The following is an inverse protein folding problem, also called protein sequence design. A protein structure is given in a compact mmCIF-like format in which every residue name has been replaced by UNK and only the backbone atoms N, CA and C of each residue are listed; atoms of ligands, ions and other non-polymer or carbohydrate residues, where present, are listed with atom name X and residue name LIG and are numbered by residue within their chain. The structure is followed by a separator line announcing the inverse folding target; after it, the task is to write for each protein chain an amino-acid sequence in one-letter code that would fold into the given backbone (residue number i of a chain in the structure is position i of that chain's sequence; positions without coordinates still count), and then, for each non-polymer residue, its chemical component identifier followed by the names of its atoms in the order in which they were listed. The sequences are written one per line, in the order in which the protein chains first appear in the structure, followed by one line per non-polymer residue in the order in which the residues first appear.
data_IF_750394294303
#
_entry.id   IF_750394294303
#
_cell.length_a   1.000
_cell.length_b   1.000
_cell.length_c   1.000
_cell.angle_alpha   90.00
_cell.angle_beta   90.00
_cell.angle_gamma   90.00
#
_symmetry.space_group_name_H-M   'P 1'
#
loop_
_entity.id
_entity.type
_entity.pdbx_description
1 polymer ?
#
# COMPACT_ATOMS: atom_id res chain seq x y z
N UNK A 1 -20.16 -24.38 -1.87
CA UNK A 1 -20.18 -25.24 -3.53
C UNK A 1 -19.66 -23.59 -4.02
N UNK A 2 -18.39 -23.23 -4.80
CA UNK A 2 -18.14 -24.81 -5.79
C UNK A 2 -18.10 -23.87 -7.05
N UNK A 3 -18.02 -22.60 -7.31
CA UNK A 3 -18.23 -22.29 -8.63
C UNK A 3 -16.74 -21.64 -9.14
N UNK A 4 -15.72 -22.82 -9.48
CA UNK A 4 -14.83 -22.51 -10.33
C UNK A 4 -14.69 -21.76 -11.56
N UNK A 5 -13.88 -20.92 -11.31
CA UNK A 5 -13.42 -20.14 -13.05
C UNK A 5 -12.55 -20.89 -14.05
N UNK A 6 -13.11 -20.80 -14.97
CA UNK A 6 -11.88 -20.78 -16.09
C UNK A 6 -11.86 -19.91 -16.83
N UNK A 7 -10.78 -19.60 -17.54
CA UNK A 7 -10.48 -18.76 -18.34
C UNK A 7 -10.10 -19.34 -19.78
N UNK A 8 -10.59 -18.93 -20.80
CA UNK A 8 -9.91 -18.64 -22.01
C UNK A 8 -9.14 -17.70 -22.76
N UNK A 9 -7.75 -18.15 -23.03
CA UNK A 9 -6.86 -16.97 -23.54
C UNK A 9 -7.05 -16.36 -24.89
N UNK A 10 -6.92 -15.37 -25.39
CA UNK A 10 -7.56 -14.56 -26.87
C UNK A 10 -7.19 -15.79 -27.53
N UNK A 11 -6.32 -16.44 -27.65
CA UNK A 11 -5.94 -18.11 -28.71
C UNK A 11 -6.97 -18.93 -28.39
N UNK A 12 -7.65 -19.03 -27.82
CA UNK A 12 -9.35 -19.85 -27.66
C UNK A 12 -8.58 -21.33 -26.57
N UNK A 13 -7.37 -21.39 -25.94
CA UNK A 13 -7.03 -22.51 -25.12
C UNK A 13 -7.29 -21.57 -23.81
N UNK A 14 -7.92 -22.64 -23.19
CA UNK A 14 -9.01 -22.92 -21.57
C UNK A 14 -7.76 -23.58 -21.01
N UNK A 15 -7.81 -22.82 -19.64
CA UNK A 15 -7.11 -22.87 -18.19
C UNK A 15 -8.10 -22.93 -16.66
N UNK A 16 -7.87 -23.80 -16.40
CA UNK A 16 -8.71 -24.09 -15.33
C UNK A 16 -10.28 -24.43 -15.17
N UNK A 17 -10.26 -25.69 -16.04
CA UNK A 17 -11.64 -25.98 -16.12
C UNK A 17 -12.21 -26.29 -14.60
N UNK A 18 -13.46 -25.90 -14.64
CA UNK A 18 -14.46 -26.26 -13.32
C UNK A 18 -14.50 -28.00 -13.05
N UNK A 19 -13.56 -28.32 -12.05
CA UNK A 19 -14.34 -29.93 -12.34
C UNK A 19 -15.54 -29.93 -11.99
N UNK A 20 -16.67 -29.14 -11.49
CA UNK A 20 -17.96 -29.51 -10.98
C UNK A 20 -18.71 -28.29 -11.36
N UNK A 21 -19.97 -28.05 -12.12
CA UNK A 21 -20.86 -26.46 -12.04
C UNK A 21 -20.40 -25.80 -13.53
N UNK A 22 -21.33 -24.95 -13.81
CA UNK A 22 -21.36 -24.52 -14.93
C UNK A 22 -19.83 -23.40 -15.18
N UNK A 23 -19.18 -23.44 -16.72
CA UNK A 23 -18.45 -22.16 -16.68
C UNK A 23 -19.22 -21.03 -16.74
N UNK A 24 -18.57 -20.53 -16.05
CA UNK A 24 -18.84 -18.58 -15.62
C UNK A 24 -18.16 -17.53 -16.31
N UNK A 25 -18.62 -17.16 -17.64
CA UNK A 25 -17.99 -16.68 -17.84
C UNK A 25 -17.89 -14.63 -17.69
N UNK A 26 -16.86 -14.59 -17.17
CA UNK A 26 -16.70 -13.17 -16.62
C UNK A 26 -16.09 -12.32 -17.84
N UNK A 27 -16.81 -11.48 -18.29
CA UNK A 27 -16.87 -10.33 -19.20
C UNK A 27 -16.31 -9.05 -18.42
N UNK A 28 -15.26 -9.24 -18.30
CA UNK A 28 -14.26 -7.92 -17.89
C UNK A 28 -12.96 -7.82 -18.96
N UNK A 29 -12.97 -6.30 -19.15
CA UNK A 29 -11.87 -5.97 -20.10
C UNK A 29 -10.62 -5.59 -19.70
N UNK A 30 -10.70 -5.74 -18.47
CA UNK A 30 -9.78 -5.30 -17.32
C UNK A 30 -9.26 -6.19 -16.25
N UNK A 31 -9.03 -7.75 -15.93
CA UNK A 31 -8.48 -8.68 -14.72
C UNK A 31 -6.99 -7.91 -14.06
N UNK A 32 -7.04 -7.06 -12.84
CA UNK A 32 -6.02 -6.67 -12.65
C UNK A 32 -5.32 -7.65 -11.94
N UNK A 33 -5.75 -8.43 -11.24
CA UNK A 33 -5.34 -9.38 -10.38
C UNK A 33 -5.91 -10.59 -11.05
N UNK A 34 -5.07 -11.76 -10.83
CA UNK A 34 -5.66 -13.10 -10.60
C UNK A 34 -4.96 -13.85 -9.40
N UNK A 35 -5.96 -14.33 -8.52
CA UNK A 35 -6.30 -14.84 -7.34
C UNK A 35 -6.74 -15.74 -6.90
N UNK A 36 -5.94 -16.78 -7.15
CA UNK A 36 -6.53 -18.53 -7.42
C UNK A 36 -6.62 -19.13 -5.67
N UNK A 37 -7.36 -18.62 -5.04
CA UNK A 37 -7.43 -19.41 -3.31
C UNK A 37 -8.47 -20.58 -3.41
N UNK A 38 -7.72 -22.06 -3.18
CA UNK A 38 -8.22 -22.48 -3.06
C UNK A 38 -7.86 -23.92 -3.86
N UNK A 39 -7.11 -23.18 -5.08
CA UNK A 39 -6.28 -24.42 -5.74
C UNK A 39 -4.66 -24.59 -5.65
N UNK A 40 -4.32 -26.16 -5.20
CA UNK A 40 -2.84 -26.33 -5.18
C UNK A 40 -2.11 -26.03 -6.37
N UNK A 41 -0.62 -25.72 -6.08
CA UNK A 41 0.25 -25.62 -7.29
C UNK A 41 -0.31 -24.74 -8.16
N UNK A 42 -1.30 -24.11 -8.35
CA UNK A 42 -1.39 -23.19 -9.58
C UNK A 42 -0.09 -21.73 -9.39
N UNK A 43 0.40 -21.87 -8.78
CA UNK A 43 1.79 -20.94 -8.79
C UNK A 43 3.10 -21.47 -9.50
N UNK A 44 3.15 -22.75 -9.38
CA UNK A 44 4.32 -23.83 -9.88
C UNK A 44 4.36 -23.01 -10.95
N UNK A 45 5.43 -22.99 -11.67
CA UNK A 45 6.11 -22.88 -12.60
C UNK A 45 7.12 -24.32 -13.49
N UNK A 46 6.26 -24.89 -13.82
CA UNK A 46 6.60 -25.80 -14.89
C UNK A 46 7.48 -26.19 -15.94
N UNK A 47 6.90 -24.67 -16.67
CA UNK A 47 7.05 -25.11 -18.20
C UNK A 47 6.00 -23.80 -18.97
N UNK A 48 5.94 -23.20 -19.54
CA UNK A 48 5.56 -22.24 -20.57
C UNK A 48 3.54 -22.21 -20.56
N UNK A 49 3.11 -23.69 -20.06
CA UNK A 49 1.59 -23.67 -20.08
C UNK A 49 1.24 -23.57 -18.77
N UNK A 50 2.21 -23.12 -17.63
CA UNK A 50 1.79 -23.00 -16.46
C UNK A 50 0.60 -21.96 -16.22
N UNK A 51 0.02 -21.84 -14.74
CA UNK A 51 -1.39 -20.92 -14.55
C UNK A 51 -0.70 -19.44 -14.78
N UNK A 52 0.20 -19.61 -14.08
CA UNK A 52 1.05 -18.16 -13.77
C UNK A 52 1.53 -17.37 -15.03
N UNK A 53 1.96 -17.89 -15.88
CA UNK A 53 2.36 -16.96 -16.93
C UNK A 53 1.50 -17.47 -17.98
N UNK A 54 0.51 -17.65 -18.02
CA UNK A 54 -0.37 -18.40 -18.95
C UNK A 54 -1.53 -17.06 -18.28
N UNK A 55 -1.97 -16.59 -17.65
CA UNK A 55 -2.64 -15.62 -17.00
C UNK A 55 -1.69 -13.95 -17.07
N UNK A 56 -0.78 -14.33 -17.00
CA UNK A 56 0.23 -12.75 -17.23
C UNK A 56 0.30 -12.67 -18.90
N UNK A 57 0.84 -13.51 -19.72
CA UNK A 57 0.97 -13.30 -20.95
C UNK A 57 0.11 -13.30 -21.69
N UNK A 58 -1.40 -14.19 -21.28
CA UNK A 58 -2.55 -14.18 -22.20
C UNK A 58 -3.73 -14.54 -21.58
N UNK A 59 -3.62 -14.36 -20.48
CA UNK A 59 -4.95 -13.31 -19.65
C UNK A 59 -5.31 -12.45 -19.10
N UNK A 60 -4.33 -11.47 -19.45
CA UNK A 60 -4.15 -10.35 -19.47
C UNK A 60 -3.94 -9.61 -17.80
N UNK A 61 -3.78 -10.58 -16.92
CA UNK A 61 -3.32 -10.12 -15.90
C UNK A 61 -2.20 -9.18 -15.28
N UNK A 62 -2.00 -8.61 -15.20
CA UNK A 62 -0.72 -7.63 -14.57
C UNK A 62 -0.58 -8.57 -13.07
N UNK A 63 -0.96 -8.67 -12.61
CA UNK A 63 -0.57 -9.57 -11.01
C UNK A 63 -1.07 -10.73 -10.88
N UNK A 64 -0.49 -12.11 -10.64
CA UNK A 64 -0.95 -13.51 -10.58
C UNK A 64 -0.47 -14.20 -8.99
N UNK A 65 -1.23 -14.51 -8.06
CA UNK A 65 -0.67 -15.10 -6.59
C UNK A 65 -1.50 -16.35 -7.23
N UNK A 66 -0.67 -17.53 -6.62
CA UNK A 66 -0.81 -18.49 -6.78
C UNK A 66 -0.17 -19.16 -5.30
N UNK A 67 -1.03 -20.66 -4.97
CA UNK A 67 0.56 -21.47 -4.01
C UNK A 67 1.16 -22.37 -5.05
N UNK A 68 2.02 -22.09 -4.16
CA UNK A 68 3.92 -23.37 -5.27
C UNK A 68 3.87 -24.24 -4.18
N UNK A 69 2.67 -25.08 -2.98
CA UNK A 69 2.80 -25.84 -2.95
C UNK A 69 1.70 -26.39 -2.75
N UNK A 70 0.92 -27.57 -2.35
CA UNK A 70 -0.12 -28.09 -1.87
C UNK A 70 -0.70 -27.29 -1.22
N UNK A 71 -2.18 -26.82 -0.81
CA UNK A 71 -2.73 -26.04 -0.34
C UNK A 71 -2.97 -27.12 1.19
N UNK A 72 -3.03 -26.96 2.01
CA UNK A 72 -3.20 -27.43 3.57
C UNK A 72 -4.30 -26.77 4.35
N UNK A 73 -4.70 -27.16 5.21
CA UNK A 73 -6.13 -26.97 6.09
C UNK A 73 -5.86 -25.18 6.53
N UNK A 74 -4.98 -24.93 6.74
CA UNK A 74 -4.67 -23.66 7.44
C UNK A 74 -4.16 -22.08 6.26
N UNK A 75 -3.64 -22.51 5.05
CA UNK A 75 -3.90 -21.70 3.87
C UNK A 75 -3.56 -19.72 4.78
N UNK A 76 -2.33 -20.16 5.51
CA UNK A 76 -2.29 -18.66 5.64
C UNK A 76 -2.10 -17.52 5.14
N UNK A 77 -1.19 -18.19 4.36
CA UNK A 77 -0.59 -16.65 3.39
C UNK A 77 -1.33 -16.31 2.18
N UNK A 78 -2.05 -17.06 1.40
CA UNK A 78 -2.90 -16.41 0.53
C UNK A 78 -4.33 -15.86 1.09
N UNK A 79 -4.95 -16.65 1.73
CA UNK A 79 -5.97 -16.20 2.75
C UNK A 79 -5.39 -14.74 3.53
N UNK A 80 -4.56 -15.06 4.05
CA UNK A 80 -4.03 -12.99 4.47
C UNK A 80 -3.95 -12.25 4.05
N UNK A 81 -3.50 -12.68 2.29
CA UNK A 81 -3.36 -11.16 1.34
C UNK A 81 -4.47 -11.16 0.88
N UNK A 82 -5.74 -11.54 0.77
CA UNK A 82 -7.13 -11.76 0.71
C UNK A 82 -7.08 -10.37 1.78
N UNK A 83 -6.94 -10.68 3.22
CA UNK A 83 -7.50 -9.97 4.53
C UNK A 83 -6.81 -9.28 4.65
N UNK A 84 -5.83 -8.91 4.27
CA UNK A 84 -5.23 -7.33 4.07
C UNK A 84 -5.73 -6.37 3.27
N UNK A 85 -5.78 -7.44 1.98
CA UNK A 85 -6.56 -6.12 0.86
C UNK A 85 -7.81 -5.95 1.18
N UNK A 86 -8.66 -6.87 1.26
CA UNK A 86 -10.29 -6.48 1.11
C UNK A 86 -10.46 -6.02 2.64
N UNK A 87 -9.95 -6.26 4.23
CA UNK A 87 -10.82 -6.75 5.04
C UNK A 87 -9.79 -5.17 6.07
N UNK A 88 -8.72 -5.48 6.13
CA UNK A 88 -8.10 -4.63 7.45
C UNK A 88 -7.83 -3.26 7.27
N UNK A 89 -7.56 -2.83 5.97
CA UNK A 89 -7.02 -1.38 5.69
C UNK A 89 -7.55 -0.64 4.45
N UNK A 90 -7.95 -1.46 3.69
CA UNK A 90 -8.80 -0.94 2.09
C UNK A 90 -7.73 -0.12 1.54
N UNK A 91 -6.19 0.22 2.20
CA UNK A 91 -5.42 1.28 1.32
C UNK A 91 -4.06 0.33 0.72
N UNK A 92 -4.28 -0.70 1.08
CA UNK A 92 -2.63 -1.72 0.87
C UNK A 92 -2.81 -2.22 -1.06
N UNK A 93 -1.87 -2.09 -1.83
CA UNK A 93 -1.66 -2.62 -3.35
C UNK A 93 -1.61 -4.38 -3.20
N UNK A 94 -1.89 -4.66 -3.80
CA UNK A 94 -1.92 -6.38 -3.94
C UNK A 94 -1.05 -6.87 -3.01
N UNK A 95 0.34 -6.53 -3.59
CA UNK A 95 1.83 -6.57 -2.84
C UNK A 95 2.37 -6.07 -1.88
N UNK A 96 1.68 -5.13 -1.33
CA UNK A 96 1.64 -4.47 -0.17
C UNK A 96 1.22 -5.97 0.60
N UNK A 97 -0.24 -6.23 0.53
CA UNK A 97 -1.08 -7.21 1.64
C UNK A 97 -0.23 -8.75 1.36
N UNK A 98 0.48 -8.92 0.23
CA UNK A 98 1.22 -10.23 0.00
C UNK A 98 2.06 -10.01 1.06
N UNK A 99 3.13 -9.06 1.10
CA UNK A 99 4.02 -8.68 1.78
C UNK A 99 3.86 -8.29 3.00
N UNK A 100 2.71 -8.31 3.20
CA UNK A 100 2.25 -8.08 5.05
C UNK A 100 1.71 -9.44 5.52
N UNK A 101 1.10 -10.30 4.42
CA UNK A 101 0.57 -11.47 5.06
C UNK A 101 1.59 -12.50 5.12
N UNK A 102 2.53 -12.17 4.56
CA UNK A 102 4.39 -12.73 4.52
C UNK A 102 4.61 -12.63 6.31
N UNK A 103 4.90 -11.34 6.29
CA UNK A 103 5.27 -11.17 7.37
C UNK A 103 4.19 -11.41 8.76
N UNK A 104 2.99 -11.48 8.82
CA UNK A 104 2.08 -11.56 9.69
C UNK A 104 2.41 -13.05 9.86
N UNK A 105 2.58 -14.37 8.67
CA UNK A 105 3.02 -15.90 8.93
C UNK A 105 4.12 -15.76 9.79
N UNK A 106 4.88 -15.34 9.20
CA UNK A 106 6.38 -15.47 9.75
C UNK A 106 6.03 -14.98 11.52
N UNK A 107 5.73 -13.70 11.64
CA UNK A 107 5.27 -13.16 13.16
C UNK A 107 4.63 -14.22 14.23
N UNK A 108 3.21 -14.64 13.04
CA UNK A 108 2.77 -15.70 13.98
C UNK A 108 3.20 -17.29 14.22
N UNK A 109 4.14 -17.28 13.33
CA UNK A 109 5.25 -19.34 13.60
C UNK A 109 5.66 -18.63 14.85
N UNK A 110 6.68 -17.73 14.67
CA UNK A 110 7.49 -17.35 15.78
C UNK A 110 6.61 -16.93 17.32
N UNK A 111 5.77 -16.93 17.40
CA UNK A 111 4.98 -16.45 18.59
C UNK A 111 4.02 -17.98 18.56
N UNK A 112 4.11 -19.53 17.79
CA UNK A 112 3.20 -20.30 18.08
C UNK A 112 1.85 -19.85 18.21
N UNK A 113 1.65 -18.84 17.38
CA UNK A 113 -0.09 -18.43 17.13
C UNK A 113 -0.88 -19.55 16.27
N UNK A 114 -2.20 -19.96 16.80
CA UNK A 114 -2.74 -21.29 16.37
C UNK A 114 -3.48 -21.30 14.52
N UNK A 115 -3.05 -22.01 13.90
CA UNK A 115 -3.45 -22.23 12.94
C UNK A 115 -2.09 -21.38 11.93
N UNK A 116 -0.97 -20.88 12.45
CA UNK A 116 0.25 -20.78 11.48
C UNK A 116 1.05 -22.13 11.55
N UNK A 117 1.01 -22.31 10.15
CA UNK A 117 1.71 -23.66 9.65
C UNK A 117 3.04 -23.87 8.94
N UNK A 118 4.31 -24.49 9.45
CA UNK A 118 5.87 -24.10 8.45
C UNK A 118 5.51 -24.29 7.02
N UNK A 119 4.90 -25.05 6.49
CA UNK A 119 4.88 -25.44 5.29
C UNK A 119 4.16 -24.32 4.17
N UNK A 120 3.35 -23.68 4.81
CA UNK A 120 2.85 -22.46 4.18
C UNK A 120 3.96 -21.04 4.12
N UNK A 121 5.07 -21.36 4.74
CA UNK A 121 6.11 -20.03 4.78
C UNK A 121 6.85 -20.24 3.77
N UNK A 122 6.55 -19.74 2.15
CA UNK A 122 7.04 -19.77 1.06
C UNK A 122 5.99 -20.28 0.11
N UNK A 123 4.88 -20.91 0.64
CA UNK A 123 3.95 -21.41 0.12
C UNK A 123 3.25 -21.02 -0.64
N UNK A 124 3.44 -19.59 -1.38
CA UNK A 124 2.64 -18.93 -2.37
C UNK A 124 3.50 -17.80 -2.94
N UNK A 125 3.71 -17.81 -4.59
CA UNK A 125 4.29 -16.84 -5.00
C UNK A 125 3.86 -15.81 -5.64
N UNK A 126 3.64 -14.67 -6.03
CA UNK A 126 3.85 -13.34 -6.87
C UNK A 126 4.36 -13.13 -7.49
N UNK A 127 3.71 -13.39 -9.22
CA UNK A 127 4.19 -12.97 -10.73
C UNK A 127 3.02 -11.31 -10.58
N UNK A 128 4.52 -10.87 -11.55
CA UNK A 128 3.99 -9.20 -12.48
C UNK A 128 4.74 -8.10 -11.63
N UNK A 129 4.23 -7.24 -12.18
CA UNK A 129 5.24 -6.42 -11.52
C UNK A 129 4.48 -6.09 -10.05
N UNK A 130 5.68 -5.57 -9.26
CA UNK A 130 5.48 -5.57 -7.63
C UNK A 130 4.64 -4.16 -7.44
N UNK A 131 5.60 -3.14 -8.80
CA UNK A 131 5.25 -1.91 -8.39
C UNK A 131 4.03 -1.27 -8.70
N UNK A 132 2.99 -2.22 -9.61
CA UNK A 132 1.73 -1.30 -9.93
C UNK A 132 1.14 -1.53 -8.59
N UNK A 133 0.22 -0.47 -8.56
CA UNK A 133 -0.68 -0.13 -8.06
C UNK A 133 -1.77 -0.40 -7.64
N UNK A 134 -2.22 -1.67 -7.71
CA UNK A 134 -3.76 -2.54 -7.88
C UNK A 134 -4.37 -2.86 -6.83
N UNK A 135 -4.96 -1.15 -6.18
CA UNK A 135 -5.57 -1.51 -5.32
C UNK A 135 -7.14 -1.49 -5.18
N UNK A 136 -7.70 -1.39 -4.25
CA UNK A 136 -9.53 -2.12 -4.42
C UNK A 136 -10.12 -1.05 -4.86
N UNK A 137 -11.09 -0.50 -5.16
CA UNK A 137 -12.17 0.37 -5.68
C UNK A 137 -12.36 0.94 -4.46
N UNK A 138 -12.67 2.19 -4.09
CA UNK A 138 -13.65 2.83 -2.97
C UNK A 138 -15.21 3.20 -3.47
N UNK A 139 -15.75 2.26 -4.42
CA UNK A 139 -16.83 2.11 -5.17
C UNK A 139 -17.10 0.65 -5.07
N UNK A 140 -18.43 0.48 -4.68
CA UNK A 140 -19.05 -0.87 -4.02
C UNK A 140 -19.64 -1.13 -2.54
N UNK A 141 -20.20 -2.54 -2.89
CA UNK A 141 -20.83 -2.22 -1.31
C UNK A 141 -19.55 -3.79 -0.96
N UNK A 142 -19.17 -3.09 0.56
CA UNK A 142 -17.85 -3.72 0.86
C UNK A 142 -18.03 -4.13 2.33
N UNK A 143 -17.86 -5.03 2.73
CA UNK A 143 -17.69 -5.15 4.20
C UNK A 143 -16.39 -4.00 5.10
N UNK A 144 -17.13 -3.20 6.17
CA UNK A 144 -16.19 -2.62 6.35
C UNK A 144 -15.12 -2.85 7.12
N UNK A 145 -13.58 -2.33 7.27
CA UNK A 145 -12.95 -3.06 8.27
C UNK A 145 -13.00 -2.99 9.38
N UNK A 146 -12.65 -4.05 10.32
CA UNK A 146 -12.68 -4.56 11.53
C UNK A 146 -12.18 -3.31 13.00
N UNK A 147 -11.21 -2.81 11.95
CA UNK A 147 -10.67 -1.56 12.90
C UNK A 147 -9.90 -0.64 11.88
N UNK A 148 -9.89 0.79 12.39
CA UNK A 148 -9.09 1.51 11.88
C UNK A 148 -7.92 2.20 12.17
N UNK A 149 -7.01 2.45 10.95
CA UNK A 149 -5.55 2.49 11.70
C UNK A 149 -4.98 4.15 11.69
N UNK A 150 -4.54 4.92 12.48
CA UNK A 150 -3.57 5.94 12.70
C UNK A 150 -1.99 6.31 13.03
N UNK A 151 -1.58 6.77 12.28
CA UNK A 151 -0.25 7.12 12.28
C UNK A 151 0.18 8.71 12.52
N UNK A 152 0.74 9.08 13.80
CA UNK A 152 1.18 10.31 13.87
C UNK A 152 2.51 10.02 14.26
N UNK A 153 2.90 11.11 13.64
CA UNK A 153 4.54 11.46 13.72
C UNK A 153 4.80 12.58 14.60
N UNK A 154 5.60 12.61 15.91
CA UNK A 154 6.12 13.59 16.39
C UNK A 154 7.98 13.71 16.58
N UNK A 155 8.03 14.99 15.54
CA UNK A 155 9.17 15.25 15.16
C UNK A 155 9.79 15.67 16.75
N UNK A 156 11.43 14.65 16.39
CA UNK A 156 12.53 15.25 17.30
C UNK A 156 13.58 15.43 17.01
N UNK A 157 14.44 16.00 18.32
CA UNK A 157 15.57 16.42 17.56
C UNK A 157 16.70 15.67 17.09
N UNK A 158 16.57 14.60 17.75
CA UNK A 158 17.73 13.31 17.12
C UNK A 158 16.49 12.41 16.53
N UNK A 159 15.49 11.82 17.70
CA UNK A 159 14.62 10.44 16.96
C UNK A 159 12.98 11.29 16.80
N UNK A 160 12.76 11.01 15.69
CA UNK A 160 10.76 11.00 15.97
C UNK A 160 10.42 10.61 16.50
N UNK A 161 9.56 10.70 17.14
CA UNK A 161 8.26 9.65 17.82
C UNK A 161 7.47 9.64 16.93
N UNK A 162 7.36 8.14 16.81
CA UNK A 162 5.82 7.54 15.58
C UNK A 162 5.19 6.75 16.95
N UNK A 163 4.10 7.17 16.54
CA UNK A 163 2.69 5.99 17.00
C UNK A 163 1.84 5.66 16.01
N UNK A 164 2.02 4.47 16.19
CA UNK A 164 0.68 3.52 15.58
C UNK A 164 -0.18 2.59 16.20
N UNK A 165 -1.43 3.60 15.89
CA UNK A 165 -2.67 3.19 16.78
C UNK A 165 -3.46 2.52 15.89
N UNK A 166 -4.53 1.00 16.53
CA UNK A 166 -5.56 0.85 16.13
C UNK A 166 -7.07 1.72 17.05
N UNK A 167 -8.02 1.47 16.11
CA UNK A 167 -9.47 1.55 17.44
C UNK A 167 -10.51 0.44 16.26
N UNK A 168 -11.17 -0.34 17.00
CA UNK A 168 -12.16 -1.55 16.74
C UNK A 168 -13.17 -1.13 16.25
N UNK A 169 -13.43 -1.13 15.25
CA UNK A 169 -14.68 -0.25 14.54
C UNK A 169 -16.19 -1.24 15.31
N UNK A 170 -16.22 -2.62 15.13
CA UNK A 170 -17.24 -3.41 15.90
C UNK A 170 -16.46 -4.75 16.48
N UNK A 171 -17.19 -5.25 17.22
CA UNK A 171 -15.87 -6.70 18.09
C UNK A 171 -15.94 -7.36 16.96
N UNK A 172 -14.49 -8.27 17.55
CA UNK A 172 -13.83 -9.06 17.10
C UNK A 172 -12.74 -9.61 17.57
N UNK A 173 -11.99 -10.50 16.50
CA UNK A 173 -10.77 -11.27 16.70
C UNK A 173 -9.77 -10.84 15.79
N UNK A 174 -9.12 -10.13 15.52
CA UNK A 174 -7.87 -9.26 14.87
C UNK A 174 -6.94 -10.21 15.19
N UNK A 175 -6.78 -11.02 13.99
CA UNK A 175 -5.42 -12.12 13.82
C UNK A 175 -6.20 -13.36 13.85
N UNK A 176 -6.99 -13.51 13.80
CA UNK A 176 -7.83 -14.98 13.17
C UNK A 176 -6.85 -15.83 11.90
N UNK A 177 -6.03 -16.57 12.75
CA UNK A 177 -4.93 -16.94 11.07
C UNK A 177 -5.59 -17.90 10.00
N UNK A 178 -6.53 -18.29 10.41
CA UNK A 178 -7.61 -19.40 8.97
C UNK A 178 -7.58 -18.58 8.21
N UNK A 179 -7.57 -19.38 6.94
CA UNK A 179 -7.58 -19.03 5.31
C UNK A 179 -9.22 -18.11 5.09
N UNK A 180 -9.90 -17.83 5.91
CA UNK A 180 -11.34 -16.51 6.19
C UNK A 180 -11.16 -15.60 7.16
N UNK A 181 -10.55 -15.96 8.02
CA UNK A 181 -9.90 -14.73 9.49
C UNK A 181 -9.32 -13.90 9.05
N UNK A 182 -9.49 -12.60 9.77
CA UNK A 182 -8.90 -11.45 10.03
C UNK A 182 -7.42 -11.82 10.20
N UNK A 183 -6.30 -10.47 9.78
CA UNK A 183 -4.99 -10.68 10.11
C UNK A 183 -5.02 -9.23 11.19
N UNK A 184 -3.33 -9.59 12.15
CA UNK A 184 -2.95 -8.96 12.53
C UNK A 184 -2.98 -7.12 12.22
N UNK A 185 -3.42 -6.36 12.94
CA UNK A 185 -2.93 -5.36 12.51
C UNK A 185 -1.48 -5.14 11.96
N UNK A 186 -1.32 -4.39 10.73
CA UNK A 186 -0.54 -3.80 10.16
C UNK A 186 -0.32 -2.75 9.15
N UNK A 187 0.38 -1.62 9.36
CA UNK A 187 1.01 -0.57 8.46
C UNK A 187 2.02 -0.79 8.10
N UNK A 188 2.33 -0.13 6.55
CA UNK A 188 3.11 0.08 5.55
C UNK A 188 3.60 1.50 6.18
N UNK A 189 4.96 1.40 6.29
CA UNK A 189 5.10 2.96 7.07
C UNK A 189 5.30 4.22 5.61
N UNK A 190 4.77 5.11 5.22
CA UNK A 190 4.77 6.18 4.38
C UNK A 190 6.61 6.60 4.46
N UNK A 191 7.60 5.93 5.13
CA UNK A 191 8.78 6.19 5.02
C UNK A 191 9.83 5.27 5.67
N UNK A 192 11.06 5.44 5.31
CA UNK A 192 12.23 3.99 6.05
C UNK A 192 12.42 5.02 7.16
N UNK A 193 12.26 3.83 8.09
CA UNK A 193 12.38 3.93 9.50
C UNK A 193 14.10 3.20 10.12
N UNK A 194 15.03 3.82 10.65
CA UNK A 194 16.10 3.25 11.31
C UNK A 194 16.05 3.57 12.69
N UNK A 195 17.17 3.17 12.94
CA UNK A 195 17.65 3.32 14.45
C UNK A 195 16.31 3.30 15.41
N UNK A 196 15.14 1.80 14.95
CA UNK A 196 14.44 2.09 15.24
C UNK A 196 14.25 1.43 17.26
N UNK A 197 13.58 1.91 18.30
CA UNK A 197 13.32 1.16 19.53
C UNK A 197 11.74 1.47 19.81
N UNK A 198 11.10 0.35 20.20
CA UNK A 198 9.87 0.72 20.53
C UNK A 198 9.91 1.06 22.13
N UNK A 199 9.18 1.96 22.23
CA UNK A 199 9.29 2.98 23.71
C UNK A 199 7.85 2.31 24.26
N UNK A 200 6.78 1.99 24.07
CA UNK A 200 5.62 1.71 24.66
C UNK A 200 4.64 0.78 23.55
N UNK A 201 4.03 0.02 23.96
CA UNK A 201 2.98 -0.70 23.50
C UNK A 201 2.22 -1.31 24.30
N UNK A 202 0.98 -1.26 24.59
CA UNK A 202 -0.48 -2.11 25.00
C UNK A 202 -0.82 -3.44 23.80
N UNK A 203 -0.48 -3.62 23.03
CA UNK A 203 -0.14 -4.98 22.26
C UNK A 203 0.22 -5.49 23.21
N UNK A 204 0.22 -7.10 22.84
CA UNK A 204 0.93 -8.47 23.44
C UNK A 204 2.38 -8.14 22.82
N UNK A 205 2.22 -7.99 21.66
CA UNK A 205 3.42 -7.58 21.21
C UNK A 205 3.69 -6.78 19.91
N UNK A 206 5.00 -6.37 19.59
CA UNK A 206 4.77 -5.60 18.58
C UNK A 206 5.98 -5.66 17.35
N UNK A 207 6.46 -5.89 16.12
CA UNK A 207 7.17 -5.57 15.24
C UNK A 207 7.20 -4.52 14.30
N UNK A 208 8.38 -3.34 14.72
CA UNK A 208 8.40 -2.73 13.44
C UNK A 208 10.07 -2.64 13.07
N UNK A 209 9.80 -2.41 11.75
CA UNK A 209 10.97 -2.86 10.41
C UNK A 209 10.91 -1.40 9.83
N UNK A 210 11.92 -1.64 9.00
CA UNK A 210 12.30 0.06 7.98
C UNK A 210 10.93 0.36 7.45
N UNK A 211 9.99 -0.49 7.09
CA UNK A 211 8.96 0.11 5.87
C UNK A 211 7.60 -0.70 6.51
N UNK A 212 7.34 -1.18 7.52
CA UNK A 212 6.16 -1.46 8.27
C UNK A 212 6.15 -1.68 9.89
N UNK A 213 5.23 -1.77 10.37
CA UNK A 213 5.23 -2.08 12.12
C UNK A 213 3.47 -3.13 11.97
N UNK A 214 3.54 -3.75 12.90
CA UNK A 214 3.07 -5.25 12.98
C UNK A 214 2.21 -5.07 14.74
N UNK A 215 1.56 -5.07 14.66
CA UNK A 215 1.18 -5.35 16.26
C UNK A 215 0.19 -6.88 16.95
N UNK A 216 0.41 -7.82 17.76
CA UNK A 216 -0.02 -8.73 17.72
C UNK A 216 -0.96 -8.62 19.05
N UNK A 217 -2.96 -8.72 19.10
CA UNK A 217 -3.57 -7.61 19.78
C UNK A 217 -4.35 -8.59 20.09
N UNK A 218 -4.86 -10.40 19.95
CA UNK A 218 -5.48 -11.13 20.58
C UNK A 218 -4.79 -12.40 19.68
N UNK A 219 -5.29 -13.31 20.39
CA UNK A 219 -4.94 -15.16 20.27
C UNK A 219 -6.40 -15.86 20.34
N UNK A 220 -6.41 -17.20 19.89
CA UNK A 220 -7.22 -17.75 20.00
C UNK A 220 -7.70 -18.25 21.40
N UNK A 221 -8.43 -18.49 22.39
CA UNK A 221 -8.84 -18.57 23.23
C UNK A 221 -9.07 -17.09 24.54
N UNK A 222 -8.97 -15.68 24.04
CA UNK A 222 -9.33 -14.58 24.78
C UNK A 222 -10.57 -14.20 24.14
N UNK A 223 -11.81 -13.53 24.78
CA UNK A 223 -12.47 -13.00 24.29
C UNK A 223 -12.60 -12.20 23.02
N UNK A 224 -13.35 -11.49 22.30
CA UNK A 224 -13.14 -10.78 21.29
C UNK A 224 -13.13 -9.68 21.89
N UNK A 225 -12.32 -8.25 21.41
CA UNK A 225 -11.97 -7.47 21.47
C UNK A 225 -12.95 -5.73 21.39
N UNK A 226 -13.85 -5.43 22.27
CA UNK A 226 -14.71 -4.58 21.86
C UNK A 226 -14.48 -3.50 20.51
N UNK A 227 -16.31 -3.27 20.36
CA UNK A 227 -16.05 -1.70 19.72
C UNK A 227 -15.36 -0.59 20.61
N UNK A 228 -14.58 0.19 20.42
CA UNK A 228 -14.00 1.12 20.27
C UNK A 228 -12.84 1.32 21.52
N UNK A 229 -12.17 -0.45 21.34
CA UNK A 229 -11.07 -0.78 22.24
C UNK A 229 -9.95 -0.53 21.19
N UNK A 230 -8.87 0.13 21.69
CA UNK A 230 -8.01 0.67 20.81
C UNK A 230 -6.34 -0.02 21.81
N UNK A 231 -5.26 -0.20 20.38
CA UNK A 231 -4.13 -0.36 20.52
C UNK A 231 -3.12 -0.02 19.81
N UNK A 232 -1.85 0.26 20.43
CA UNK A 232 -0.49 0.88 20.07
C UNK A 232 0.43 0.39 19.96
N UNK A 233 1.10 1.04 19.10
CA UNK A 233 3.03 0.59 19.18
C UNK A 233 3.56 2.14 18.98
N UNK A 234 4.39 2.87 20.27
CA UNK A 234 4.98 3.86 19.94
C UNK A 234 6.41 3.42 19.85
N UNK A 235 7.43 4.03 18.88
CA UNK A 235 8.56 3.80 18.68
C UNK A 235 9.06 4.95 18.34
N UNK A 236 10.59 4.85 18.51
CA UNK A 236 11.81 6.06 18.35
C UNK A 236 11.96 5.26 17.39
N UNK A 237 12.24 6.38 16.17
CA UNK A 237 13.45 6.07 15.00
C UNK A 237 14.26 7.07 14.69
N UNK A 238 15.12 6.82 14.07
CA UNK A 238 16.47 8.31 13.56
C UNK A 238 15.49 9.65 13.12
N UNK A 239 15.81 10.17 13.26
CA UNK A 239 15.00 11.33 12.76
C UNK A 239 14.38 11.10 11.04
N UNK A 240 12.94 10.74 10.91
CA UNK A 240 12.49 10.75 9.73
C UNK A 240 12.78 12.05 8.95
N UNK A 241 13.82 11.75 7.76
CA UNK A 241 13.61 12.71 6.56
C UNK A 241 12.87 12.87 6.16
N UNK A 242 11.42 13.79 7.00
CA UNK A 242 10.69 14.68 6.42
C UNK A 242 10.85 15.74 5.85
N UNK A 243 12.15 16.31 5.69
CA UNK A 243 13.08 17.32 4.83
C UNK A 243 14.09 16.87 4.30
N UNK A 244 14.55 16.76 3.21
CA UNK A 244 16.09 17.30 2.73
C UNK A 244 15.97 18.98 3.54
N UNK A 245 16.35 18.97 4.71
CA UNK A 245 16.08 20.29 4.85
C UNK A 245 17.26 21.50 3.90
N UNK A 246 16.53 22.06 3.06
CA UNK A 246 17.32 23.47 2.40
C UNK A 246 16.60 24.41 2.68
N UNK A 247 16.28 24.63 4.28
CA UNK A 247 16.38 25.95 4.91
C UNK A 247 18.07 26.21 5.27
N UNK A 248 18.78 25.69 4.87
CA UNK A 248 19.97 26.58 3.83
C UNK A 248 19.12 26.87 2.83
N UNK A 249 18.37 28.39 3.06
CA UNK A 249 18.97 29.03 1.75
C UNK A 249 20.11 28.85 1.21
N UNK A 250 19.75 27.81 -0.15
CA UNK A 250 21.31 27.72 -1.02
C UNK A 250 21.44 28.63 -1.63
N UNK A 251 22.54 29.29 -1.11
CA UNK A 251 23.33 30.47 -1.86
C UNK A 251 23.23 30.19 -3.49
N UNK A 252 22.60 30.88 -4.10
CA UNK A 252 21.76 30.58 -5.57
C UNK A 252 23.04 29.84 -5.80
N UNK A 253 23.05 28.61 -5.95
CA UNK A 253 24.44 27.86 -7.05
C UNK A 253 23.77 28.55 -8.24
N UNK A 254 24.37 28.85 -9.39
CA UNK A 254 23.58 29.40 -10.79
C UNK A 254 23.20 28.88 -11.31
N UNK A 255 23.43 27.03 -11.66
CA UNK A 255 23.45 26.21 -12.46
C UNK A 255 21.73 25.43 -12.76
N UNK A 256 21.51 25.28 -12.17
CA UNK A 256 20.16 24.21 -12.24
C UNK A 256 18.65 24.67 -11.82
N UNK A 257 17.74 24.30 -12.51
CA UNK A 257 16.40 23.86 -11.92
C UNK A 257 16.35 23.04 -11.28
N UNK A 258 15.66 23.33 -10.02
CA UNK A 258 14.96 22.57 -9.19
C UNK A 258 13.66 22.69 -8.86
N UNK A 259 12.85 21.70 -8.84
CA UNK A 259 11.07 21.45 -7.89
C UNK A 259 11.46 20.49 -6.72
N UNK A 260 11.06 21.37 -5.77
CA UNK A 260 11.29 20.46 -4.56
C UNK A 260 9.68 19.98 -4.08
N UNK A 261 9.99 18.94 -3.06
CA UNK A 261 9.31 18.18 -2.69
C UNK A 261 7.60 19.22 -1.92
N UNK A 262 6.47 19.40 -2.08
CA UNK A 262 5.88 20.14 -1.28
C UNK A 262 5.62 19.92 -0.03
N UNK A 263 5.57 21.13 1.29
CA UNK A 263 5.52 20.87 2.35
C UNK A 263 4.59 21.44 3.08
N UNK A 264 4.08 21.36 3.81
CA UNK A 264 3.46 19.67 4.20
C UNK A 264 3.46 18.53 3.58
N UNK A 265 3.87 17.23 3.38
CA UNK A 265 3.41 16.21 2.51
C UNK A 265 3.17 14.95 2.98
N UNK A 266 1.98 14.82 3.62
CA UNK A 266 1.09 14.51 3.33
C UNK A 266 0.56 15.73 3.90
N UNK A 267 -0.68 16.63 3.44
CA UNK A 267 -1.19 18.15 4.07
C UNK A 267 -2.84 18.04 4.11
N UNK A 268 -3.04 18.97 4.90
CA UNK A 268 -4.80 19.87 4.81
C UNK A 268 -4.74 20.94 5.49
N UNK A 269 -5.37 21.54 4.79
CA UNK A 269 -6.00 21.45 3.35
C UNK A 269 -4.35 22.60 2.28
N UNK A 270 -3.63 22.77 3.37
CA UNK A 270 -2.73 23.80 2.38
C UNK A 270 -1.13 23.07 2.30
N UNK A 271 -0.44 23.12 1.17
CA UNK A 271 0.65 23.14 1.04
C UNK A 271 1.80 24.07 0.51
N UNK A 272 2.86 24.41 0.61
CA UNK A 272 3.72 24.79 -0.10
C UNK A 272 4.48 24.22 -1.00
N UNK A 273 4.83 25.00 -2.64
CA UNK A 273 5.64 24.23 -3.38
C UNK A 273 6.46 24.94 -3.81
N UNK A 274 8.13 24.65 -3.45
CA UNK A 274 9.03 25.61 -3.98
C UNK A 274 9.29 24.79 -5.27
N UNK A 275 10.75 26.06 -5.69
CA UNK A 275 11.33 25.64 -6.86
C UNK A 275 12.27 26.51 -7.22
N UNK A 276 13.69 26.51 -7.61
CA UNK A 276 14.90 27.34 -8.52
C UNK A 276 14.23 27.73 -9.57
N UNK A 277 14.80 28.55 -10.41
CA UNK A 277 14.97 28.34 -11.68
C UNK A 277 16.06 29.52 -11.72
N UNK A 278 17.37 28.95 -13.19
CA UNK A 278 18.62 29.32 -13.10
C UNK A 278 18.94 30.80 -13.70
N UNK A 279 17.42 30.87 -14.72
CA UNK A 279 17.09 32.27 -15.78
C UNK A 279 15.57 33.01 -15.82
N UNK A 280 15.87 33.60 -16.22
CA UNK A 280 14.48 34.52 -16.46
C UNK A 280 14.12 33.66 -17.11
N UNK A 281 12.44 33.05 -16.69
CA UNK A 281 12.16 31.88 -17.93
C UNK A 281 10.56 32.43 -17.50
N UNK A 282 9.42 31.92 -18.57
CA UNK A 282 7.96 31.59 -18.37
C UNK A 282 7.92 30.15 -17.66
N UNK A 283 7.47 30.49 -16.75
CA UNK A 283 7.12 29.26 -15.65
C UNK A 283 5.88 29.03 -15.51
N UNK A 284 5.37 27.42 -15.68
CA UNK A 284 4.15 26.83 -15.50
C UNK A 284 3.92 25.94 -14.80
N UNK A 285 3.43 26.08 -13.14
CA UNK A 285 3.06 25.14 -12.37
C UNK A 285 1.87 24.90 -12.02
N UNK A 286 1.61 23.67 -12.05
CA UNK A 286 0.17 23.41 -12.76
C UNK A 286 0.10 21.78 -12.03
N UNK A 287 -1.10 21.86 -10.93
CA UNK A 287 -1.53 20.52 -10.50
C UNK A 287 -2.49 19.45 -11.25
N UNK A 288 -2.57 17.98 -11.34
CA UNK A 288 -2.85 17.23 -11.69
C UNK A 288 -3.73 16.36 -10.78
N UNK A 289 -4.75 15.64 -11.27
CA UNK A 289 -5.52 14.32 -10.35
C UNK A 289 -4.61 13.03 -11.11
N UNK A 290 -4.65 11.80 -10.32
CA UNK A 290 -4.60 11.14 -10.89
C UNK A 290 -4.71 10.03 -12.30
N UNK A 291 -5.82 10.73 -12.49
CA UNK A 291 -5.85 10.47 -13.99
C UNK A 291 -5.21 11.30 -15.29
N UNK A 292 -4.58 12.26 -14.60
CA UNK A 292 -3.89 13.11 -15.67
C UNK A 292 -4.38 14.49 -15.87
N UNK A 293 -5.55 14.31 -15.47
CA UNK A 293 -6.27 15.87 -15.59
C UNK A 293 -6.02 16.84 -14.91
N UNK A 294 -5.87 18.13 -15.72
CA UNK A 294 -5.53 19.40 -14.68
C UNK A 294 -6.50 19.96 -13.80
N UNK A 295 -6.32 20.00 -13.25
CA UNK A 295 -6.98 20.72 -12.04
C UNK A 295 -7.04 22.05 -11.52
N UNK A 296 -5.69 22.62 -11.58
CA UNK A 296 -5.58 23.98 -11.44
C UNK A 296 -3.52 24.20 -11.49
N UNK A 297 -3.80 25.49 -12.33
CA UNK A 297 -2.44 26.25 -12.66
C UNK A 297 -2.43 27.24 -11.45
N UNK A 298 -1.20 27.03 -10.99
CA UNK A 298 -0.51 27.76 -9.60
C UNK A 298 0.01 28.84 -10.09
N UNK A 299 0.99 28.33 -11.09
CA UNK A 299 1.66 30.10 -11.65
C UNK A 299 2.04 29.44 -13.31
N UNK A 300 1.26 30.70 -13.62
CA UNK A 300 1.65 31.07 -15.69
C UNK A 300 2.12 32.75 -15.84
N UNK A 301 3.32 32.65 -15.59
CA UNK A 301 3.81 34.16 -15.78
C UNK A 301 5.73 33.61 -16.02
N UNK A 302 5.86 35.41 -16.16
CA UNK A 302 7.79 35.20 -16.52
C UNK A 302 8.09 35.62 -15.13
N UNK A 303 8.75 34.39 -14.35
CA UNK A 303 9.93 34.19 -13.42
C UNK A 303 11.37 35.15 -13.29
N UNK A 304 12.13 35.74 -12.38
CA UNK A 304 13.23 36.06 -12.24
C UNK A 304 13.64 34.95 -12.24
N UNK A 305 15.72 34.88 -12.66
CA UNK A 305 16.30 33.70 -11.70
C UNK A 305 16.30 33.98 -10.17
N UNK A 306 15.98 33.04 -9.71
CA UNK A 306 16.23 32.80 -8.14
C UNK A 306 15.22 31.53 -7.16
N UNK A 307 15.37 31.56 -6.11
CA UNK A 307 14.23 30.39 -5.48
C UNK A 307 12.48 31.47 -5.49
N UNK A 308 11.69 30.27 -5.74
CA UNK A 308 10.10 30.60 -5.47
C UNK A 308 9.08 29.92 -5.26
N UNK A 309 8.52 30.12 -4.11
CA UNK A 309 7.20 29.31 -3.90
C UNK A 309 5.91 29.39 -3.73
N UNK A 310 5.21 29.04 -4.09
CA UNK A 310 3.79 29.18 -4.47
C UNK A 310 2.81 27.85 -3.06
N UNK A 311 2.27 28.54 -2.61
CA UNK A 311 1.09 28.17 -1.40
C UNK A 311 0.16 27.97 -2.50
N UNK A 312 -0.08 26.08 -2.51
CA UNK A 312 -1.40 25.60 -3.05
C UNK A 312 -2.25 25.32 -1.96
N UNK A 313 -3.53 26.10 -1.98
CA UNK A 313 -5.06 25.47 -0.82
C UNK A 313 -5.53 24.53 -1.52
N UNK A 314 -5.76 23.43 -1.28
CA UNK A 314 -6.65 22.12 -1.66
C UNK A 314 -7.70 22.58 -0.86
N UNK A 315 -8.28 22.87 -0.11
CA UNK A 315 -9.68 23.00 0.49
C UNK A 315 -10.94 22.61 -0.44
N UNK A 316 -10.74 22.78 -1.48
CA UNK A 316 -12.41 22.62 -2.13
C UNK A 316 -11.62 21.01 -3.36
N UNK A 317 -10.72 20.38 -2.48
CA UNK A 317 -10.35 18.89 -3.45
C UNK A 317 -10.47 17.97 -2.48
N UNK A 318 -10.80 16.84 -3.21
CA UNK A 318 -10.73 15.60 -2.14
C UNK A 318 -9.66 14.48 -1.65
N UNK A 319 -9.77 14.14 -0.65
CA UNK A 319 -8.46 13.59 -0.39
C UNK A 319 -7.90 12.23 -1.24
N UNK A 320 -6.61 12.06 -1.61
CA UNK A 320 -5.91 11.47 -2.58
C UNK A 320 -4.41 12.04 -3.10
N UNK A 321 -3.82 11.40 -4.39
CA UNK A 321 -3.12 11.77 -4.52
C UNK A 321 -3.11 12.66 -5.41
N UNK A 322 -1.92 13.62 -5.77
CA UNK A 322 -2.12 14.51 -6.53
C UNK A 322 -0.30 14.77 -7.44
N UNK A 323 -1.02 15.26 -8.23
CA UNK A 323 0.65 15.93 -9.15
C UNK A 323 1.02 17.21 -9.28
N UNK A 324 2.17 17.90 -9.34
CA UNK A 324 1.99 19.12 -9.32
C UNK A 324 3.64 19.17 -10.55
N UNK A 325 3.58 19.84 -12.00
CA UNK A 325 4.31 19.36 -12.64
C UNK A 325 4.57 21.40 -12.81
N UNK A 326 5.95 21.36 -12.70
CA UNK A 326 7.03 22.62 -13.14
C UNK A 326 7.13 23.00 -14.89
N UNK A 327 7.27 23.71 -15.89
CA UNK A 327 7.80 23.53 -16.85
C UNK A 327 8.16 24.97 -16.92
N UNK A 328 9.51 25.08 -17.38
CA UNK A 328 10.11 26.45 -17.25
C UNK A 328 10.97 25.78 -18.66
N UNK A 329 10.82 26.76 -20.57
CA UNK A 329 11.65 26.57 -20.77
C UNK A 329 11.56 25.01 -21.53
N UNK A 330 12.99 24.46 -21.40
CA UNK A 330 12.98 22.85 -21.66
C UNK A 330 12.63 22.19 -20.88
N UNK A 331 12.68 22.57 -19.63
CA UNK A 331 12.46 21.32 -18.46
C UNK A 331 11.12 21.52 -18.05
N UNK A 332 10.82 20.22 -17.54
CA UNK A 332 9.94 19.81 -17.27
C UNK A 332 10.21 18.38 -15.93
N UNK A 333 9.52 19.06 -14.54
CA UNK A 333 9.62 18.27 -13.64
C UNK A 333 7.88 17.96 -13.25
N UNK A 334 8.00 16.72 -12.62
CA UNK A 334 7.11 16.44 -11.83
C UNK A 334 6.95 15.95 -10.42
N UNK A 335 6.37 16.61 -9.13
CA UNK A 335 6.47 15.31 -8.18
C UNK A 335 5.13 15.19 -7.38
N UNK A 336 4.83 14.19 -6.75
CA UNK A 336 3.39 13.32 -6.02
C UNK A 336 3.60 14.20 -4.75
N UNK A 337 2.34 14.47 -4.32
CA UNK A 337 1.81 15.16 -2.93
C UNK A 337 0.65 14.47 -2.66
N UNK A 338 0.15 14.28 -1.37
CA UNK A 338 -1.08 13.66 -0.94
C UNK A 338 -1.67 14.86 0.16
N UNK A 339 -2.78 14.84 -0.50
CA UNK A 339 -3.70 15.65 0.56
C UNK A 339 -4.65 14.54 1.30
N UNK A 340 -4.65 14.71 3.16
CA UNK A 340 -5.63 14.31 3.78
C UNK A 340 -6.17 15.06 4.29
N UNK A 341 -7.90 14.43 4.15
CA UNK A 341 -8.53 14.93 4.98
C UNK A 341 -9.99 14.28 5.51
#
# INVERSE_FOLDING_TARGET
SGSEGYFRSSNGQVYGDPYSGPDINIDSDNPKIYFGLGNCNIGQILGGGSMAPSWIHTGSAYQYTGYVITEGTHSHQHGGTKAYFYRVARNYTWAEAFFLANNSLKFDMINGTPGANPPDLNGSALYGDPGMQVKMSNEGVFQQPLFTNELTINEGIEKDTVTYKITMNREGNPGFTSKWGERHPAIILPFRAEDIEIIYTNAMAAVVKDNFALMYIWYQGQPPLAQGETREVVFTCTHIITDIDEHIIPKPEPANLTLYQNHPNPFNPQTTISYTIPKSSKVSLSIYNIKGQLVQTLVDEVQQSGYHSVVWDAKDKGSGIYFYRIIAGDFTATKKCVILK
#
